data_IF_366199317729
#
_entry.id   IF_366199317729
#
_cell.length_a   1.000
_cell.length_b   1.000
_cell.length_c   1.000
_cell.angle_alpha   90.00
_cell.angle_beta   90.00
_cell.angle_gamma   90.00
#
_symmetry.space_group_name_H-M   'P 1'
#
loop_
_entity.id
_entity.type
_entity.pdbx_description
1 polymer ?
#
# COMPACT_ATOMS: atom_id res chain seq x y z
N UNK A 1 82.56 80.89 -6.58
CA UNK A 1 82.84 80.14 -7.71
C UNK A 1 81.96 79.18 -7.55
N UNK A 2 80.74 78.79 -8.80
CA UNK A 2 80.29 77.85 -9.54
C UNK A 2 78.74 77.71 -8.45
N UNK A 3 77.69 77.38 -8.75
CA UNK A 3 76.77 77.78 -9.98
C UNK A 3 75.88 76.46 -9.86
N UNK A 4 74.43 76.85 -9.90
CA UNK A 4 72.74 76.33 -9.93
C UNK A 4 72.91 75.35 -9.20
N UNK A 5 71.02 75.28 -8.20
CA UNK A 5 70.36 74.28 -7.90
C UNK A 5 69.95 74.01 -9.69
N UNK A 6 69.42 72.47 -9.23
CA UNK A 6 68.13 72.16 -9.58
C UNK A 6 67.23 71.43 -8.59
N UNK A 7 65.83 71.76 -8.97
CA UNK A 7 64.90 71.33 -7.58
C UNK A 7 64.15 70.33 -8.21
N UNK A 8 64.33 69.05 -8.33
CA UNK A 8 63.48 68.12 -8.85
C UNK A 8 62.61 67.46 -7.89
N UNK A 9 61.34 67.47 -7.61
CA UNK A 9 60.39 67.24 -6.18
C UNK A 9 60.30 65.14 -6.84
N UNK A 10 59.57 64.89 -5.86
CA UNK A 10 59.55 63.50 -6.10
C UNK A 10 58.24 62.74 -6.37
N UNK A 11 57.73 62.29 -7.65
CA UNK A 11 56.55 61.82 -7.82
C UNK A 11 55.59 61.18 -6.91
N UNK A 12 54.67 61.59 -7.02
CA UNK A 12 53.35 61.28 -5.87
C UNK A 12 53.04 59.35 -6.07
N UNK A 13 53.16 58.79 -5.13
CA UNK A 13 53.55 57.40 -5.34
C UNK A 13 51.61 56.75 -5.53
N UNK A 14 50.45 57.95 -5.46
CA UNK A 14 49.20 57.22 -5.52
C UNK A 14 48.96 57.12 -7.35
N UNK A 15 49.86 57.81 -7.96
CA UNK A 15 49.92 57.84 -9.49
C UNK A 15 50.45 56.56 -10.20
N UNK A 16 51.69 56.10 -9.53
CA UNK A 16 51.97 55.32 -10.03
C UNK A 16 51.15 53.68 -10.04
N UNK A 17 50.52 53.70 -8.51
CA UNK A 17 49.49 52.62 -8.63
C UNK A 17 48.53 52.48 -9.41
N UNK A 18 47.97 54.04 -10.01
CA UNK A 18 46.80 54.28 -10.71
C UNK A 18 47.39 53.96 -11.89
N UNK A 19 48.36 53.82 -12.41
CA UNK A 19 48.73 53.62 -13.67
C UNK A 19 49.05 52.12 -14.33
N UNK A 20 49.53 51.41 -12.98
CA UNK A 20 49.75 50.07 -12.79
C UNK A 20 48.41 48.84 -13.11
N UNK A 21 47.58 49.52 -11.99
CA UNK A 21 46.21 49.10 -12.21
C UNK A 21 45.85 49.31 -13.51
N UNK A 22 45.92 50.57 -14.47
CA UNK A 22 45.05 50.44 -15.66
C UNK A 22 46.37 49.92 -16.78
N UNK A 23 47.00 49.53 -16.48
CA UNK A 23 48.22 48.61 -17.39
C UNK A 23 47.25 47.25 -17.17
N UNK A 24 47.43 47.06 -15.95
CA UNK A 24 46.99 46.10 -15.64
C UNK A 24 45.48 45.07 -16.63
N UNK A 25 44.39 46.38 -15.81
CA UNK A 25 43.04 46.15 -17.09
C UNK A 25 43.30 46.69 -18.23
N UNK A 26 44.10 47.12 -18.77
CA UNK A 26 43.95 47.07 -20.30
C UNK A 26 44.39 45.69 -21.07
N UNK A 27 45.29 44.99 -20.30
CA UNK A 27 45.98 43.85 -21.05
C UNK A 27 44.77 42.39 -20.43
N UNK A 28 44.26 42.81 -19.33
CA UNK A 28 43.04 41.94 -19.01
C UNK A 28 42.01 41.82 -19.83
N UNK A 29 41.78 43.42 -20.27
CA UNK A 29 40.55 43.41 -21.72
C UNK A 29 40.97 42.83 -22.75
N UNK A 30 42.21 43.24 -23.35
CA UNK A 30 43.00 42.66 -24.42
C UNK A 30 42.64 40.90 -24.41
N UNK A 31 43.10 40.43 -23.56
CA UNK A 31 42.77 38.82 -23.27
C UNK A 31 41.50 38.28 -23.23
N UNK A 32 40.66 39.07 -22.54
CA UNK A 32 39.01 38.81 -22.62
C UNK A 32 38.74 38.87 -23.83
N UNK A 33 39.11 39.85 -25.33
CA UNK A 33 38.87 40.16 -26.89
C UNK A 33 39.10 38.86 -26.67
N UNK A 34 40.35 38.55 -27.20
CA UNK A 34 40.32 37.22 -27.80
C UNK A 34 39.68 36.05 -27.22
N UNK A 35 39.52 35.60 -26.15
CA UNK A 35 38.64 34.85 -25.41
C UNK A 35 37.23 34.70 -26.18
N UNK A 36 36.57 35.92 -25.96
CA UNK A 36 35.37 35.68 -26.46
C UNK A 36 34.91 36.07 -27.70
N UNK A 37 36.23 36.53 -28.56
CA UNK A 37 36.45 36.03 -30.44
C UNK A 37 35.72 34.72 -30.55
N UNK A 38 37.11 33.48 -29.75
CA UNK A 38 36.72 32.09 -29.83
C UNK A 38 35.82 31.20 -29.28
N UNK A 39 35.12 32.37 -28.50
CA UNK A 39 33.66 31.81 -27.68
C UNK A 39 32.74 30.84 -28.98
N UNK A 40 32.17 29.52 -28.32
CA UNK A 40 31.43 28.97 -29.24
C UNK A 40 29.83 29.36 -29.21
N UNK A 41 29.60 30.94 -27.43
CA UNK A 41 28.49 31.32 -27.50
C UNK A 41 28.46 32.52 -28.35
N UNK A 42 27.51 32.51 -29.40
CA UNK A 42 27.10 33.29 -30.87
C UNK A 42 26.78 34.96 -30.34
N UNK A 43 26.69 35.25 -28.94
CA UNK A 43 26.14 36.64 -28.64
C UNK A 43 27.97 36.79 -28.55
N UNK A 44 28.54 36.31 -27.77
CA UNK A 44 29.96 36.67 -27.17
C UNK A 44 31.38 36.96 -28.26
N UNK A 45 30.84 36.44 -29.28
CA UNK A 45 32.06 36.52 -30.76
C UNK A 45 30.99 38.24 -31.31
N UNK A 46 29.78 38.53 -31.08
CA UNK A 46 29.08 39.72 -31.94
C UNK A 46 29.77 40.75 -30.58
N UNK A 47 29.30 40.51 -29.26
CA UNK A 47 29.49 41.85 -28.36
C UNK A 47 31.23 42.44 -28.91
N UNK A 48 32.07 41.80 -29.81
CA UNK A 48 33.45 42.37 -29.75
C UNK A 48 33.53 43.33 -31.42
N UNK A 49 32.90 42.74 -32.24
CA UNK A 49 32.66 42.45 -33.71
C UNK A 49 31.64 43.86 -33.66
N UNK A 50 30.55 44.00 -33.36
CA UNK A 50 29.93 44.92 -34.09
C UNK A 50 29.59 46.51 -33.58
N UNK A 51 29.49 47.01 -33.86
CA UNK A 51 29.25 48.57 -33.71
C UNK A 51 28.10 48.82 -32.85
N UNK A 52 27.13 48.23 -32.48
CA UNK A 52 26.48 48.12 -31.32
C UNK A 52 26.97 47.48 -30.33
N UNK A 53 27.76 47.34 -29.94
CA UNK A 53 28.54 46.55 -28.73
C UNK A 53 27.82 46.67 -27.58
N UNK A 54 26.96 47.66 -27.10
CA UNK A 54 26.09 47.83 -26.03
C UNK A 54 24.51 47.00 -26.27
N UNK A 55 24.33 47.20 -27.69
CA UNK A 55 22.93 45.93 -27.53
C UNK A 55 22.84 44.77 -27.72
N UNK A 56 23.74 44.46 -27.98
CA UNK A 56 24.43 42.88 -27.87
C UNK A 56 24.82 42.61 -26.74
N UNK A 57 25.58 43.39 -25.89
CA UNK A 57 26.15 42.98 -24.43
C UNK A 57 24.35 43.22 -23.63
N UNK A 58 23.95 43.29 -23.85
CA UNK A 58 21.99 44.04 -23.29
C UNK A 58 21.57 42.03 -23.58
N UNK A 59 21.69 42.16 -24.75
CA UNK A 59 21.17 41.06 -25.33
C UNK A 59 21.54 40.17 -24.50
N UNK A 60 22.83 39.82 -24.17
CA UNK A 60 23.78 38.53 -23.27
C UNK A 60 23.22 38.67 -22.24
N UNK A 61 23.23 40.03 -21.35
CA UNK A 61 23.15 40.21 -20.22
C UNK A 61 21.47 39.29 -20.04
N UNK A 62 20.44 39.72 -20.85
CA UNK A 62 19.13 39.48 -20.53
C UNK A 62 19.14 38.01 -20.58
N UNK A 63 19.64 37.65 -22.03
CA UNK A 63 19.63 36.25 -21.97
C UNK A 63 20.62 35.04 -20.63
N UNK A 64 21.59 35.38 -20.17
CA UNK A 64 22.10 35.16 -18.94
C UNK A 64 20.66 34.95 -17.81
N UNK A 65 20.24 35.80 -17.36
CA UNK A 65 19.07 36.28 -16.22
C UNK A 65 18.20 35.23 -17.02
N UNK A 66 17.88 35.36 -18.19
CA UNK A 66 16.23 34.18 -18.42
C UNK A 66 16.85 32.78 -17.79
N UNK A 67 18.15 32.53 -18.66
CA UNK A 67 18.72 30.70 -18.56
C UNK A 67 18.62 30.58 -16.80
N UNK A 68 19.34 31.50 -16.69
CA UNK A 68 19.28 31.58 -14.51
C UNK A 68 18.26 31.28 -14.29
N UNK A 69 17.01 32.05 -14.45
CA UNK A 69 16.18 31.90 -13.92
C UNK A 69 15.01 30.33 -14.60
N UNK A 70 15.43 30.25 -15.81
CA UNK A 70 14.87 28.95 -16.32
C UNK A 70 15.71 27.80 -16.04
N UNK A 71 16.82 27.61 -15.31
CA UNK A 71 17.75 26.57 -14.50
C UNK A 71 17.14 26.55 -13.50
N UNK A 72 16.60 27.32 -12.34
CA UNK A 72 16.80 27.17 -10.94
C UNK A 72 14.95 27.02 -10.93
N UNK A 73 13.91 27.51 -11.78
CA UNK A 73 12.76 27.28 -11.67
C UNK A 73 12.87 25.69 -11.99
N UNK A 74 14.27 24.67 -13.28
CA UNK A 74 13.60 23.58 -13.49
C UNK A 74 14.53 22.73 -12.42
N UNK A 75 15.61 23.14 -11.58
CA UNK A 75 15.84 22.65 -10.25
C UNK A 75 14.96 22.72 -9.10
N UNK A 76 14.47 23.75 -8.68
CA UNK A 76 13.41 23.62 -7.79
C UNK A 76 12.53 22.62 -8.09
N UNK A 77 11.83 22.25 -9.70
CA UNK A 77 10.98 21.16 -9.74
C UNK A 77 11.69 20.09 -10.03
N UNK A 78 12.80 19.54 -10.37
CA UNK A 78 13.85 18.39 -10.09
C UNK A 78 13.69 18.07 -8.28
N UNK A 79 14.08 18.95 -7.35
CA UNK A 79 13.94 18.66 -6.10
C UNK A 79 12.54 18.33 -5.72
N UNK A 80 11.13 18.51 -5.96
CA UNK A 80 10.40 18.02 -5.67
C UNK A 80 9.65 17.02 -6.02
N UNK A 81 10.64 15.78 -6.78
CA UNK A 81 10.20 14.60 -6.75
C UNK A 81 8.81 14.27 -7.74
N UNK A 82 8.28 15.04 -8.69
CA UNK A 82 7.09 14.89 -9.16
C UNK A 82 6.96 13.77 -9.61
N UNK A 83 5.57 12.86 -9.49
CA UNK A 83 5.62 11.85 -9.95
C UNK A 83 4.68 11.87 -11.24
N UNK A 84 4.93 10.89 -12.41
CA UNK A 84 3.92 10.69 -13.82
C UNK A 84 3.35 9.32 -13.12
N UNK A 85 2.31 8.94 -13.35
CA UNK A 85 1.29 7.54 -13.07
C UNK A 85 1.22 7.21 -14.95
N UNK A 86 2.05 5.99 -15.17
CA UNK A 86 1.63 5.51 -16.59
C UNK A 86 1.08 4.48 -16.19
N UNK A 87 0.00 4.36 -16.97
CA UNK A 87 -0.89 3.01 -17.20
C UNK A 87 -0.95 2.02 -18.45
N UNK A 88 -0.52 1.11 -18.28
CA UNK A 88 -0.14 0.13 -19.28
C UNK A 88 -0.97 -1.03 -18.73
N UNK A 89 -1.59 -1.85 -19.98
CA UNK A 89 -2.39 -2.51 -20.29
C UNK A 89 -1.75 -3.94 -20.80
N UNK A 90 -0.60 -4.48 -19.65
CA UNK A 90 -0.11 -6.32 -20.29
C UNK A 90 -0.79 -7.25 -20.43
N UNK A 91 -0.71 -7.36 -21.63
CA UNK A 91 -1.55 -8.53 -22.53
C UNK A 91 -0.53 -9.53 -22.56
N UNK A 92 -0.77 -10.66 -21.08
CA UNK A 92 -0.19 -11.91 -20.68
C UNK A 92 -0.61 -12.98 -21.33
N UNK A 93 -0.40 -13.99 -21.85
CA UNK A 93 -0.37 -15.21 -22.14
C UNK A 93 -1.63 -15.82 -21.04
N UNK A 94 -0.84 -16.19 -19.68
CA UNK A 94 -1.27 -16.22 -18.81
C UNK A 94 -1.63 -15.53 -17.35
N UNK A 95 -2.23 -15.60 -16.65
CA UNK A 95 -2.48 -14.55 -15.46
C UNK A 95 -2.63 -15.38 -14.16
N UNK A 96 -1.57 -15.12 -13.16
CA UNK A 96 -1.78 -15.67 -11.87
C UNK A 96 -3.34 -15.55 -11.02
N UNK A 97 -3.83 -17.15 -11.22
CA UNK A 97 -5.25 -17.25 -10.54
C UNK A 97 -5.12 -16.58 -9.26
N UNK A 98 -5.63 -15.78 -8.39
CA UNK A 98 -5.03 -15.12 -7.03
C UNK A 98 -6.53 -16.46 -6.31
N UNK A 99 -5.75 -16.41 -4.41
CA UNK A 99 -6.51 -17.20 -3.08
C UNK A 99 -7.76 -16.64 -3.88
N UNK A 100 -8.58 -17.63 -3.12
CA UNK A 100 -9.90 -17.84 -2.86
C UNK A 100 -10.15 -18.19 -1.60
N UNK A 101 -10.68 -17.37 -0.47
CA UNK A 101 -10.68 -18.22 0.87
C UNK A 101 -12.32 -17.70 0.85
N UNK A 102 -12.79 -19.21 1.58
CA UNK A 102 -14.31 -18.62 1.96
C UNK A 102 -14.61 -19.43 3.12
N UNK A 103 -15.32 -18.80 3.53
CA UNK A 103 -15.79 -19.31 5.81
C UNK A 103 -17.33 -18.98 5.65
N UNK A 104 -17.70 -20.53 6.28
CA UNK A 104 -18.84 -20.42 6.75
C UNK A 104 -19.26 -19.57 7.60
N UNK A 105 -20.54 -18.81 7.53
CA UNK A 105 -21.20 -17.88 8.90
C UNK A 105 -21.39 -18.57 10.28
N UNK A 106 -21.40 -19.91 10.17
CA UNK A 106 -21.57 -20.51 10.70
C UNK A 106 -20.28 -20.89 11.89
N UNK A 107 -19.96 -20.27 12.72
CA UNK A 107 -18.90 -20.49 13.65
C UNK A 107 -18.81 -21.58 14.27
N UNK A 108 -19.46 -22.03 14.71
CA UNK A 108 -19.68 -23.08 15.60
C UNK A 108 -21.09 -23.90 15.33
N UNK A 109 -20.58 -25.38 14.90
CA UNK A 109 -22.17 -26.23 14.80
C UNK A 109 -22.36 -26.41 16.32
N UNK A 110 -23.83 -26.12 15.89
CA UNK A 110 -25.06 -26.55 16.73
C UNK A 110 -25.28 -27.78 16.54
N UNK A 111 -26.11 -28.41 18.07
CA UNK A 111 -26.95 -29.29 17.85
C UNK A 111 -27.92 -29.41 16.94
N UNK A 112 -28.24 -30.41 15.95
CA UNK A 112 -28.77 -30.84 15.21
C UNK A 112 -30.66 -30.02 15.33
N UNK A 113 -30.96 -29.00 15.34
CA UNK A 113 -31.90 -28.27 15.23
C UNK A 113 -32.78 -28.24 13.85
N UNK A 114 -34.09 -29.52 14.17
CA UNK A 114 -35.26 -28.98 12.98
C UNK A 114 -35.94 -27.99 13.14
N UNK A 115 -34.92 -26.75 12.41
CA UNK A 115 -35.83 -25.40 12.26
C UNK A 115 -36.79 -25.66 11.08
N UNK A 116 -38.36 -25.24 11.37
CA UNK A 116 -39.29 -25.89 10.47
C UNK A 116 -39.32 -24.66 9.84
N UNK A 117 -39.30 -25.26 8.20
CA UNK A 117 -39.17 -23.68 7.07
C UNK A 117 -40.32 -22.54 6.71
N UNK A 118 -40.85 -22.62 8.06
CA UNK A 118 -41.86 -21.40 7.53
C UNK A 118 -41.62 -20.34 7.52
N UNK A 119 -40.24 -19.91 8.73
CA UNK A 119 -39.83 -18.41 8.64
C UNK A 119 -39.06 -17.71 7.62
N UNK A 120 -39.83 -16.79 6.96
CA UNK A 120 -39.37 -15.98 6.11
C UNK A 120 -37.52 -15.58 6.42
N UNK A 121 -36.30 -16.02 5.81
CA UNK A 121 -35.06 -15.99 6.30
C UNK A 121 -34.58 -14.67 6.05
N UNK A 122 -34.65 -13.49 6.80
CA UNK A 122 -34.29 -12.26 6.87
C UNK A 122 -33.22 -12.47 7.62
N UNK A 123 -32.10 -12.54 7.48
CA UNK A 123 -30.87 -12.38 8.45
C UNK A 123 -30.93 -10.90 8.71
N UNK A 124 -31.29 -10.77 9.85
CA UNK A 124 -30.77 -9.40 9.83
C UNK A 124 -29.51 -9.63 10.54
N UNK A 125 -28.49 -8.28 9.66
CA UNK A 125 -27.15 -8.49 10.26
C UNK A 125 -27.07 -8.63 11.62
N UNK A 126 -26.07 -9.06 11.82
CA UNK A 126 -25.11 -9.31 13.52
C UNK A 126 -24.97 -7.54 13.80
N UNK A 127 -25.74 -6.79 14.09
CA UNK A 127 -25.76 -5.65 14.84
C UNK A 127 -25.25 -5.64 16.00
N UNK A 128 -24.67 -6.78 17.05
CA UNK A 128 -25.18 -6.71 17.88
C UNK A 128 -22.99 -7.25 17.83
N UNK A 129 -22.59 -6.16 18.61
CA UNK A 129 -21.48 -5.95 18.85
C UNK A 129 -19.85 -6.12 18.54
N UNK A 130 -19.71 -6.49 17.18
CA UNK A 130 -18.46 -6.63 16.59
C UNK A 130 -17.95 -5.43 15.76
N UNK A 131 -19.21 -4.76 15.38
CA UNK A 131 -18.55 -3.12 14.76
C UNK A 131 -19.30 -1.90 15.31
N UNK A 132 -20.37 -2.70 15.93
CA UNK A 132 -21.31 -1.54 16.65
C UNK A 132 -20.67 -0.95 17.97
N UNK A 133 -19.63 0.11 17.35
CA UNK A 133 -19.10 1.35 17.53
C UNK A 133 -18.93 2.10 19.53
N UNK A 134 -17.77 2.29 19.54
CA UNK A 134 -17.08 2.98 20.26
C UNK A 134 -18.12 3.92 20.74
N UNK A 135 -19.20 4.74 19.65
CA UNK A 135 -20.71 5.51 20.39
C UNK A 135 -21.22 4.90 21.54
N UNK A 136 -21.36 3.36 21.89
CA UNK A 136 -22.24 3.60 23.29
C UNK A 136 -21.36 3.41 24.04
N UNK A 137 -20.05 3.52 24.21
CA UNK A 137 -19.18 4.05 25.45
C UNK A 137 -19.33 5.35 25.98
N UNK A 138 -19.66 5.97 24.94
CA UNK A 138 -19.93 8.18 25.75
C UNK A 138 -21.20 8.58 26.84
N UNK A 139 -22.47 7.16 26.43
CA UNK A 139 -23.43 7.61 27.65
C UNK A 139 -23.95 6.47 27.85
N UNK A 140 -23.55 5.81 28.83
CA UNK A 140 -24.28 4.34 29.67
C UNK A 140 -25.63 4.67 30.13
N UNK A 141 -26.32 4.18 29.22
CA UNK A 141 -27.56 3.75 29.65
C UNK A 141 -28.28 2.57 28.98
N UNK A 142 -26.85 1.00 29.79
CA UNK A 142 -27.94 -0.34 28.98
C UNK A 142 -28.79 -0.30 29.61
N UNK A 143 -29.67 -0.53 28.21
CA UNK A 143 -30.85 -0.88 28.46
C UNK A 143 -30.98 -2.52 28.40
N UNK A 144 -31.59 -3.49 29.63
CA UNK A 144 -30.76 -4.78 29.99
C UNK A 144 -31.72 -5.38 29.15
N UNK A 145 -31.92 -5.63 27.96
CA UNK A 145 -32.27 -6.13 26.72
C UNK A 145 -31.78 -7.63 27.28
N UNK A 146 -32.57 -8.46 27.78
CA UNK A 146 -32.14 -10.26 28.03
C UNK A 146 -31.49 -10.73 26.61
N UNK A 147 -32.27 -10.74 25.86
CA UNK A 147 -31.97 -11.26 24.09
C UNK A 147 -30.44 -11.14 24.17
N UNK A 148 -29.93 -10.26 24.01
CA UNK A 148 -28.61 -9.67 24.05
C UNK A 148 -27.53 -10.65 24.80
N UNK A 149 -28.11 -10.57 26.20
CA UNK A 149 -27.32 -11.05 27.18
C UNK A 149 -26.84 -12.51 27.08
N UNK A 150 -28.10 -13.68 26.69
CA UNK A 150 -27.32 -14.70 26.28
C UNK A 150 -26.50 -14.76 24.69
N UNK A 151 -26.60 -14.38 23.65
CA UNK A 151 -25.96 -13.61 22.70
C UNK A 151 -24.40 -13.43 23.02
N UNK A 152 -24.05 -12.47 23.90
CA UNK A 152 -22.71 -11.88 24.87
C UNK A 152 -22.16 -13.03 25.37
N UNK A 153 -22.68 -13.75 26.27
CA UNK A 153 -22.38 -14.82 27.44
C UNK A 153 -21.68 -15.82 25.83
N UNK A 154 -22.53 -16.21 24.95
CA UNK A 154 -21.74 -17.42 24.08
C UNK A 154 -20.69 -16.91 23.34
N UNK A 155 -20.56 -15.58 22.72
CA UNK A 155 -19.65 -14.82 22.48
C UNK A 155 -18.28 -14.88 22.97
N UNK A 156 -18.86 -14.66 24.17
CA UNK A 156 -17.65 -14.74 25.65
C UNK A 156 -17.27 -15.62 25.60
N UNK A 157 -17.90 -17.04 25.93
CA UNK A 157 -17.53 -18.60 26.02
C UNK A 157 -16.71 -18.87 24.48
N UNK A 158 -17.16 -18.74 23.51
CA UNK A 158 -16.71 -19.14 22.14
C UNK A 158 -15.48 -18.05 22.51
N UNK A 159 -14.75 -16.68 22.72
CA UNK A 159 -14.26 -16.53 22.22
C UNK A 159 -12.72 -17.51 23.22
N UNK A 160 -12.87 -17.32 24.70
CA UNK A 160 -12.19 -17.93 25.64
C UNK A 160 -11.82 -19.72 25.70
N UNK A 161 -12.36 -20.00 24.51
CA UNK A 161 -12.00 -21.21 24.12
C UNK A 161 -10.55 -21.13 23.24
N UNK A 162 -9.86 -22.08 23.12
CA UNK A 162 -8.57 -22.62 22.65
C UNK A 162 -9.15 -22.38 20.96
N UNK A 163 -7.50 -22.21 20.02
CA UNK A 163 -7.76 -22.40 18.40
C UNK A 163 -8.43 -23.70 18.17
N UNK A 164 -8.28 -25.48 19.29
CA UNK A 164 -8.07 -26.21 19.02
C UNK A 164 -9.70 -26.74 19.03
N UNK A 165 -10.04 -26.58 20.34
CA UNK A 165 -11.56 -26.37 20.61
C UNK A 165 -11.97 -26.07 19.41
N UNK A 166 -12.21 -24.51 18.88
CA UNK A 166 -12.70 -23.65 17.70
C UNK A 166 -12.77 -24.51 16.67
N UNK A 167 -11.55 -24.82 16.19
CA UNK A 167 -11.42 -26.21 15.12
C UNK A 167 -12.23 -27.32 14.96
N UNK A 168 -12.03 -28.21 16.53
CA UNK A 168 -13.42 -29.03 16.64
C UNK A 168 -14.57 -28.88 16.71
N UNK A 169 -15.02 -28.16 17.04
CA UNK A 169 -16.43 -27.73 17.16
C UNK A 169 -16.79 -27.07 15.59
N UNK A 170 -15.88 -25.98 15.08
CA UNK A 170 -16.20 -25.63 13.98
C UNK A 170 -16.49 -26.83 12.63
N UNK A 171 -17.57 -26.19 11.48
CA UNK A 171 -17.96 -27.06 10.53
C UNK A 171 -16.45 -26.97 9.76
N UNK A 172 -16.62 -28.46 9.56
CA UNK A 172 -15.28 -29.25 8.24
C UNK A 172 -15.36 -28.53 7.25
N UNK A 173 -14.58 -27.45 6.71
CA UNK A 173 -14.24 -26.80 5.55
C UNK A 173 -14.60 -28.04 4.25
N UNK A 174 -14.12 -28.89 4.23
CA UNK A 174 -14.55 -30.22 2.98
C UNK A 174 -15.86 -30.98 3.17
N UNK A 175 -16.52 -30.61 4.58
CA UNK A 175 -17.84 -30.81 4.32
C UNK A 175 -18.84 -30.03 3.25
N UNK A 176 -18.86 -28.51 3.82
CA UNK A 176 -19.52 -27.73 3.44
C UNK A 176 -18.79 -27.30 2.07
N UNK A 177 -18.02 -27.77 1.77
CA UNK A 177 -17.89 -27.44 0.04
C UNK A 177 -17.29 -29.14 -0.49
N UNK A 178 -18.64 -29.07 -0.80
CA UNK A 178 -19.35 -29.85 -1.56
C UNK A 178 -18.73 -30.54 -3.08
N UNK A 179 -18.58 -29.80 -3.78
CA UNK A 179 -17.31 -29.72 -5.11
C UNK A 179 -16.53 -28.23 -5.43
N UNK A 180 -15.47 -28.81 -6.19
CA UNK A 180 -15.02 -27.56 -6.27
C UNK A 180 -13.98 -28.60 -7.45
N UNK A 181 -13.83 -27.43 -8.96
CA UNK A 181 -13.70 -27.94 -10.13
C UNK A 181 -12.67 -25.99 -10.11
N UNK A 182 -11.58 -26.25 -10.81
CA UNK A 182 -11.03 -25.82 -11.74
C UNK A 182 -10.64 -25.93 -12.76
N UNK A 183 -10.93 -24.93 -13.52
CA UNK A 183 -10.33 -25.03 -15.13
C UNK A 183 -10.72 -26.75 -15.58
N UNK A 184 -12.30 -26.77 -15.55
CA UNK A 184 -12.55 -28.15 -15.71
C UNK A 184 -12.38 -29.25 -14.91
N UNK A 185 -11.15 -29.42 -13.92
CA UNK A 185 -10.89 -30.52 -13.27
C UNK A 185 -11.17 -30.46 -11.54
N UNK A 186 -11.19 -31.22 -11.06
CA UNK A 186 -11.65 -31.39 -9.69
C UNK A 186 -10.12 -31.07 -8.77
N UNK A 187 -10.39 -30.10 -7.87
CA UNK A 187 -9.66 -29.88 -7.08
C UNK A 187 -8.94 -30.45 -5.83
N UNK A 188 -7.60 -30.75 -6.30
CA UNK A 188 -6.23 -31.29 -5.20
C UNK A 188 -6.53 -30.77 -3.91
N UNK A 189 -6.70 -31.81 -2.98
CA UNK A 189 -6.36 -31.53 -1.46
C UNK A 189 -4.75 -30.12 -1.22
N UNK A 190 -4.14 -30.48 -2.29
CA UNK A 190 -2.72 -30.04 -2.18
C UNK A 190 -2.80 -28.53 -2.45
N UNK A 191 -4.18 -28.25 -3.09
CA UNK A 191 -4.28 -27.01 -3.89
C UNK A 191 -5.48 -25.90 -2.43
N UNK A 192 -5.41 -26.99 -1.69
CA UNK A 192 -6.64 -26.47 -0.77
C UNK A 192 -5.51 -25.89 0.85
N UNK A 193 -6.14 -24.98 1.37
CA UNK A 193 -5.20 -24.69 2.91
C UNK A 193 -6.35 -24.34 4.04
N UNK A 194 -6.42 -24.76 4.82
CA UNK A 194 -7.36 -24.87 6.07
C UNK A 194 -6.99 -23.90 6.99
N UNK A 195 -7.27 -23.09 7.81
CA UNK A 195 -7.36 -22.24 8.88
C UNK A 195 -8.64 -22.10 9.82
N UNK A 196 -8.42 -21.87 11.27
CA UNK A 196 -9.72 -21.21 12.68
C UNK A 196 -9.76 -20.01 12.14
N UNK A 197 -10.51 -19.41 11.40
CA UNK A 197 -10.89 -17.68 11.89
C UNK A 197 -11.47 -17.39 13.04
N UNK A 198 -10.92 -16.69 13.98
CA UNK A 198 -11.75 -16.36 15.08
C UNK A 198 -13.31 -15.81 15.24
N UNK A 199 -13.35 -15.11 14.12
CA UNK A 199 -14.49 -14.61 13.99
C UNK A 199 -15.88 -15.72 13.28
N UNK A 200 -15.10 -16.61 12.23
CA UNK A 200 -15.71 -17.02 11.24
C UNK A 200 -15.43 -18.93 11.03
N UNK A 201 -14.83 -19.26 12.00
CA UNK A 201 -14.80 -20.18 12.51
C UNK A 201 -13.71 -20.61 11.51
N UNK A 202 -14.11 -22.39 11.15
CA UNK A 202 -12.96 -23.17 10.09
C UNK A 202 -13.36 -22.45 8.78
N UNK A 203 -11.98 -21.70 7.92
CA UNK A 203 -12.09 -21.60 6.54
C UNK A 203 -11.64 -22.40 5.98
N UNK A 204 -11.65 -22.52 4.29
CA UNK A 204 -10.75 -22.97 3.49
C UNK A 204 -10.79 -21.78 2.70
N UNK A 205 -9.28 -21.97 2.18
CA UNK A 205 -8.22 -21.14 0.91
C UNK A 205 -8.19 -21.73 -0.04
N UNK A 206 -8.20 -21.70 -1.66
CA UNK A 206 -7.93 -22.36 -2.48
C UNK A 206 -6.31 -21.65 -2.99
N UNK A 207 -5.86 -22.15 -3.83
CA UNK A 207 -4.29 -21.46 -4.13
C UNK A 207 -3.79 -20.93 -3.64
N UNK A 208 -3.55 -20.63 -2.76
CA UNK A 208 -2.72 -20.44 -1.31
C UNK A 208 -1.61 -21.03 -1.93
N UNK A 209 -0.27 -19.93 -2.07
CA UNK A 209 0.79 -19.66 -2.04
C UNK A 209 1.52 -20.80 -1.07
N UNK A 210 2.23 -21.90 -1.29
CA UNK A 210 3.16 -22.95 -0.59
C UNK A 210 4.85 -22.85 -0.54
N UNK A 211 6.16 -22.69 0.33
CA UNK A 211 7.26 -22.99 -0.33
C UNK A 211 7.43 -23.86 -1.08
N UNK A 212 7.17 -24.93 -1.49
CA UNK A 212 7.62 -25.68 -2.57
C UNK A 212 6.69 -25.95 -3.48
N UNK A 213 5.53 -24.81 -3.85
CA UNK A 213 4.47 -25.56 -4.47
C UNK A 213 4.39 -23.56 -5.70
N UNK A 214 3.86 -23.86 -6.68
CA UNK A 214 3.06 -23.11 -7.42
C UNK A 214 1.93 -22.65 -7.71
N UNK A 215 1.43 -21.52 -7.73
CA UNK A 215 0.17 -21.02 -7.49
C UNK A 215 -0.03 -21.10 -9.07
N UNK A 216 -1.17 -21.26 -9.11
CA UNK A 216 -2.05 -22.18 -10.29
C UNK A 216 -2.39 -20.79 -11.31
N UNK A 217 -2.21 -20.53 -12.54
CA UNK A 217 -2.35 -20.09 -13.54
C UNK A 217 -3.72 -20.28 -14.31
N UNK A 218 -4.06 -19.43 -14.74
CA UNK A 218 -4.89 -19.47 -15.54
C UNK A 218 -4.68 -18.42 -17.25
N UNK A 219 -5.03 -18.83 -18.58
CA UNK A 219 -4.97 -18.50 -19.70
C UNK A 219 -6.05 -18.01 -20.44
N UNK A 220 -7.21 -18.36 -20.12
CA UNK A 220 -8.65 -17.98 -20.54
C UNK A 220 -9.66 -17.55 -19.62
N UNK A 221 -10.43 -17.26 -20.26
CA UNK A 221 -11.04 -15.72 -19.61
C UNK A 221 -12.64 -16.69 -19.94
N UNK A 222 -13.44 -16.89 -18.60
CA UNK A 222 -15.14 -17.18 -18.32
C UNK A 222 -15.18 -18.35 -17.43
N UNK A 223 -16.13 -18.81 -17.28
CA UNK A 223 -16.72 -19.78 -16.20
C UNK A 223 -16.35 -21.04 -16.28
N UNK A 224 -15.66 -21.65 -17.90
CA UNK A 224 -15.28 -23.16 -17.54
C UNK A 224 -13.61 -22.95 -17.34
N UNK A 225 -12.70 -22.09 -17.24
CA UNK A 225 -11.51 -21.20 -16.98
C UNK A 225 -10.99 -21.29 -15.63
N UNK A 226 -12.06 -20.79 -15.11
CA UNK A 226 -12.26 -20.41 -13.34
C UNK A 226 -12.18 -21.29 -12.72
N UNK A 227 -12.82 -20.91 -10.79
CA UNK A 227 -12.66 -21.64 -10.25
C UNK A 227 -14.47 -21.78 -9.88
N UNK A 228 -14.82 -22.64 -9.74
CA UNK A 228 -16.40 -23.56 -9.83
C UNK A 228 -16.47 -24.55 -8.42
N UNK A 229 -17.27 -23.97 -7.75
CA UNK A 229 -17.68 -24.48 -6.17
C UNK A 229 -18.68 -24.17 -5.98
N UNK A 230 -19.25 -25.77 -5.52
CA UNK A 230 -21.05 -25.73 -4.98
C UNK A 230 -20.14 -26.19 -3.48
N UNK A 231 -21.45 -25.26 -2.87
CA UNK A 231 -21.38 -24.87 -1.17
C UNK A 231 -22.54 -25.55 -0.85
N UNK A 232 -22.97 -26.17 0.49
CA UNK A 232 -23.64 -26.87 1.14
C UNK A 232 -23.28 -26.38 2.42
N UNK A 233 -24.46 -25.63 3.08
CA UNK A 233 -23.94 -24.82 4.26
C UNK A 233 -24.45 -25.28 5.97
N UNK A 234 -25.06 -26.36 5.39
CA UNK A 234 -26.17 -27.17 6.12
C UNK A 234 -26.42 -26.65 7.28
N UNK A 235 -27.58 -25.78 6.99
CA UNK A 235 -28.27 -25.25 7.63
C UNK A 235 -28.74 -25.43 8.83
N UNK A 236 -29.11 -26.62 9.32
CA UNK A 236 -29.60 -27.15 10.46
C UNK A 236 -28.80 -27.35 11.65
N UNK A 237 -27.65 -26.71 11.11
CA UNK A 237 -26.63 -26.69 12.22
C UNK A 237 -26.30 -25.35 13.03
N UNK A 238 -27.04 -24.16 11.98
CA UNK A 238 -26.82 -22.78 12.64
C UNK A 238 -27.56 -22.80 13.77
N UNK A 239 -26.85 -22.41 14.77
CA UNK A 239 -27.22 -21.78 16.30
C UNK A 239 -28.15 -20.74 15.85
N UNK A 240 -29.53 -20.39 16.94
CA UNK A 240 -30.12 -19.37 16.65
C UNK A 240 -28.89 -17.62 17.07
N UNK A 241 -28.25 -18.01 17.48
CA UNK A 241 -27.08 -16.66 17.61
C UNK A 241 -26.43 -16.29 16.30
N UNK A 242 -26.85 -16.80 15.34
CA UNK A 242 -25.78 -16.66 13.90
C UNK A 242 -27.06 -15.93 13.59
N UNK A 243 -27.29 -14.58 13.39
CA UNK A 243 -28.50 -13.79 12.42
C UNK A 243 -28.10 -13.88 10.71
N UNK A 244 -26.88 -14.31 10.14
CA UNK A 244 -26.47 -14.40 8.66
C UNK A 244 -26.55 -16.17 8.62
N UNK A 245 -27.10 -15.98 7.56
CA UNK A 245 -27.11 -17.42 6.46
C UNK A 245 -25.90 -16.98 5.27
N UNK A 246 -24.98 -18.18 5.30
CA UNK A 246 -24.10 -17.96 3.95
C UNK A 246 -22.95 -17.85 4.08
N UNK A 247 -21.76 -17.16 3.28
CA UNK A 247 -20.39 -17.52 3.28
C UNK A 247 -19.98 -16.02 3.23
N UNK A 248 -18.90 -16.01 3.87
CA UNK A 248 -17.28 -15.24 3.75
C UNK A 248 -16.71 -15.39 2.51
N UNK A 249 -16.77 -14.78 1.27
CA UNK A 249 -15.77 -14.79 0.12
C UNK A 249 -14.96 -13.62 0.01
N UNK A 250 -13.95 -14.06 -0.08
CA UNK A 250 -12.76 -13.27 -0.27
C UNK A 250 -11.30 -13.13 -0.98
N UNK A 251 -11.02 -12.43 -1.71
CA UNK A 251 -10.21 -12.43 -2.99
C UNK A 251 -8.96 -11.94 -3.12
N UNK A 252 -7.89 -12.64 -2.53
CA UNK A 252 -6.35 -12.05 -2.45
C UNK A 252 -5.20 -12.21 -2.97
N UNK A 253 -4.45 -11.82 -2.72
CA UNK A 253 -2.85 -12.56 -3.61
C UNK A 253 -2.59 -14.08 -2.11
N UNK A 254 -2.30 -14.68 -3.68
CA UNK A 254 -1.95 -15.83 -2.76
C UNK A 254 -0.15 -16.04 -1.82
N UNK A 255 0.10 -15.11 -1.91
CA UNK A 255 1.52 -14.84 -0.74
C UNK A 255 0.84 -14.25 0.58
N UNK A 256 -0.42 -13.17 0.35
CA UNK A 256 -1.30 -12.43 1.48
C UNK A 256 -1.58 -13.83 2.43
N UNK A 257 -2.04 -13.44 3.45
CA UNK A 257 -3.24 -14.13 4.33
C UNK A 257 -4.69 -12.75 4.39
N UNK A 258 -5.58 -13.85 4.28
CA UNK A 258 -6.67 -13.74 3.81
C UNK A 258 -7.35 -12.56 4.97
N UNK A 259 -8.00 -10.89 4.96
CA UNK A 259 -8.37 -10.22 5.68
C UNK A 259 -9.51 -10.37 5.99
N UNK A 260 -9.90 -11.41 7.04
CA UNK A 260 -11.65 -11.78 7.16
C UNK A 260 -12.07 -10.81 7.93
N UNK A 261 -11.42 -9.43 8.47
CA UNK A 261 -12.08 -8.24 9.21
C UNK A 261 -12.42 -7.27 8.78
N UNK A 262 -11.61 -6.94 7.46
CA UNK A 262 -11.54 -5.86 6.31
C UNK A 262 -11.90 -6.22 5.20
N UNK A 263 -11.44 -7.41 4.53
CA UNK A 263 -11.87 -7.91 3.03
C UNK A 263 -12.95 -8.60 3.08
N UNK A 264 -13.39 -8.65 1.60
CA UNK A 264 -14.95 -9.82 1.55
C UNK A 264 -15.84 -9.21 1.29
N UNK A 265 -16.84 -10.26 1.22
CA UNK A 265 -18.27 -10.09 0.65
C UNK A 265 -18.88 -11.19 1.24
N UNK A 266 -20.21 -10.86 1.62
CA UNK A 266 -21.03 -11.82 2.29
C UNK A 266 -22.07 -12.35 0.85
N UNK A 267 -22.42 -14.02 0.56
CA UNK A 267 -22.58 -14.19 -0.48
C UNK A 267 -23.81 -15.63 0.38
N UNK A 268 -25.18 -14.95 0.55
CA UNK A 268 -26.23 -16.11 0.94
C UNK A 268 -26.76 -16.99 -0.11
N UNK A 269 -26.97 -17.80 0.55
CA UNK A 269 -27.46 -19.60 -0.34
C UNK A 269 -28.44 -19.46 -0.97
N UNK A 270 -28.80 -19.90 -1.93
CA UNK A 270 -30.29 -20.28 -2.95
C UNK A 270 -29.72 -19.23 -4.27
N UNK A 271 -28.84 -18.72 -4.26
CA UNK A 271 -28.52 -18.03 -6.20
C UNK A 271 -26.73 -19.03 -6.36
N UNK A 272 -26.62 -18.59 -7.89
CA UNK A 272 -25.56 -18.75 -8.27
C UNK A 272 -24.45 -17.22 -8.26
N UNK A 273 -23.34 -17.57 -7.80
CA UNK A 273 -23.22 -15.71 -7.80
C UNK A 273 -21.66 -16.42 -9.00
N UNK A 274 -21.52 -15.42 -9.89
CA UNK A 274 -20.51 -15.52 -11.20
C UNK A 274 -19.37 -14.24 -10.45
N UNK A 275 -18.68 -14.01 -10.14
CA UNK A 275 -17.13 -13.20 -9.78
C UNK A 275 -16.15 -13.03 -10.93
N UNK A 276 -16.77 -11.77 -11.55
CA UNK A 276 -15.42 -11.50 -12.76
C UNK A 276 -14.52 -10.46 -12.02
N UNK A 277 -13.05 -11.51 -11.89
CA UNK A 277 -11.79 -10.66 -11.83
C UNK A 277 -11.38 -9.70 -13.05
N UNK A 278 -10.47 -8.22 -12.62
CA UNK A 278 -9.18 -8.11 -13.47
C UNK A 278 -8.38 -7.77 -12.32
N UNK A 279 -7.59 -7.76 -12.62
CA UNK A 279 -5.98 -7.73 -11.97
C UNK A 279 -5.88 -6.25 -12.27
N UNK A 280 -4.73 -5.66 -11.31
CA UNK A 280 -4.42 -4.06 -11.47
C UNK A 280 -3.31 -4.41 -10.35
N UNK A 281 -2.12 -4.32 -10.88
CA UNK A 281 -0.41 -4.47 -10.48
C UNK A 281 0.04 -2.69 -9.96
N UNK A 282 -0.17 -2.32 -8.89
CA UNK A 282 0.18 -1.03 -8.82
C UNK A 282 2.09 -1.06 -8.10
N UNK A 283 2.96 -0.37 -8.99
CA UNK A 283 3.86 -0.61 -8.51
C UNK A 283 4.54 1.18 -8.41
N UNK A 284 4.79 1.42 -6.98
CA UNK A 284 5.35 2.85 -6.57
C UNK A 284 6.57 2.84 -6.02
N UNK A 285 6.85 4.05 -5.97
CA UNK A 285 8.23 4.36 -5.68
C UNK A 285 9.16 4.65 -4.28
N UNK A 286 9.90 4.67 -4.10
CA UNK A 286 10.24 4.65 -2.79
C UNK A 286 10.97 6.07 -2.77
N UNK A 287 11.26 6.20 -1.41
CA UNK A 287 11.98 7.59 -1.04
C UNK A 287 13.00 7.96 -2.19
N UNK A 288 12.96 9.34 -2.42
CA UNK A 288 12.82 10.01 -2.19
C UNK A 288 11.32 10.83 -2.80
N UNK A 289 10.54 10.19 -3.37
CA UNK A 289 9.37 10.43 -3.61
C UNK A 289 8.20 10.53 -2.41
N UNK A 290 7.32 11.32 -3.21
CA UNK A 290 6.59 12.07 -2.06
C UNK A 290 5.02 11.21 -1.12
N UNK A 291 5.15 10.00 -1.96
CA UNK A 291 4.17 8.78 -1.21
C UNK A 291 5.03 7.93 -0.10
N UNK A 292 6.52 8.14 0.08
CA UNK A 292 7.16 7.61 0.85
C UNK A 292 7.07 6.14 0.94
N UNK A 293 7.22 5.18 -0.24
CA UNK A 293 7.03 3.99 0.17
C UNK A 293 7.82 3.29 0.82
N UNK A 294 7.50 2.29 1.41
CA UNK A 294 8.05 1.16 2.31
C UNK A 294 8.28 0.13 1.47
N UNK A 295 9.65 -0.47 1.45
CA UNK A 295 9.48 -1.93 1.24
C UNK A 295 9.52 -3.02 2.52
N UNK A 296 8.16 -3.45 2.50
CA UNK A 296 8.30 -4.15 3.70
C UNK A 296 9.05 -5.31 4.29
N UNK A 297 9.47 -6.01 3.29
CA UNK A 297 10.47 -7.31 3.51
C UNK A 297 11.90 -6.74 4.68
N UNK A 298 12.33 -5.65 3.61
CA UNK A 298 13.63 -5.16 4.27
C UNK A 298 14.03 -4.54 5.41
N UNK A 299 12.63 -3.56 5.21
CA UNK A 299 12.61 -2.00 6.30
C UNK A 299 11.67 -2.39 7.54
N UNK A 300 10.93 -3.92 7.53
CA UNK A 300 10.22 -4.12 8.31
C UNK A 300 10.76 -5.22 9.42
N UNK A 301 12.38 -5.68 8.80
CA UNK A 301 12.90 -7.24 9.67
C UNK A 301 11.62 -8.48 9.72
N UNK A 302 10.76 -8.31 8.90
CA UNK A 302 9.77 -9.74 9.16
C UNK A 302 8.56 -9.53 9.77
N UNK A 303 8.29 -7.77 10.42
CA UNK A 303 7.08 -7.83 11.16
C UNK A 303 5.98 -7.45 10.30
N UNK A 304 5.76 -7.24 9.19
CA UNK A 304 4.74 -7.04 8.13
C UNK A 304 5.43 -6.87 6.99
N UNK A 305 4.43 -8.01 5.90
CA UNK A 305 5.07 -8.11 4.69
C UNK A 305 4.36 -6.95 3.51
N UNK A 306 3.08 -6.57 4.08
CA UNK A 306 1.87 -5.70 3.51
C UNK A 306 1.57 -4.52 4.51
N UNK A 307 0.72 -3.61 3.92
CA UNK A 307 0.19 -2.57 4.73
C UNK A 307 -1.00 -2.90 5.64
N UNK A 308 -1.53 -3.67 5.47
CA UNK A 308 -2.49 -4.46 5.96
C UNK A 308 -2.07 -5.24 7.67
N UNK A 309 -1.25 -5.67 7.21
CA UNK A 309 -0.27 -6.21 8.53
C UNK A 309 0.42 -5.25 9.42
N UNK A 310 0.96 -4.39 8.40
CA UNK A 310 1.66 -3.50 9.26
C UNK A 310 0.53 -2.45 10.20
N UNK A 311 -0.35 -1.86 9.94
CA UNK A 311 -1.43 -1.61 10.52
C UNK A 311 -2.18 -2.24 11.58
N UNK A 312 -2.36 -3.80 10.92
CA UNK A 312 -3.07 -4.71 11.96
C UNK A 312 -1.98 -4.73 13.95
N UNK A 313 -0.36 -4.71 12.92
CA UNK A 313 0.75 -5.22 14.11
C UNK A 313 0.54 -3.77 15.04
N UNK A 314 0.42 -2.61 14.32
CA UNK A 314 0.38 -1.23 15.50
C UNK A 314 -0.96 -1.78 15.84
N UNK A 315 -2.10 -1.45 15.55
CA UNK A 315 -3.27 -1.74 16.77
C UNK A 315 -2.85 -2.68 17.64
N UNK A 316 -2.14 -3.91 17.49
CA UNK A 316 -2.15 -5.09 18.39
C UNK A 316 -1.20 -4.32 19.58
N UNK A 317 -0.03 -3.88 18.93
CA UNK A 317 1.31 -3.55 19.96
C UNK A 317 0.24 -1.75 20.82
N UNK A 318 0.02 -1.37 19.90
CA UNK A 318 -0.95 0.04 20.88
C UNK A 318 -2.29 -0.94 22.24
N UNK A 319 -2.54 -2.05 21.19
CA UNK A 319 -3.93 -2.85 22.36
C UNK A 319 -3.26 -3.29 23.67
N UNK A 320 -1.85 -4.16 23.16
CA UNK A 320 -1.33 -4.47 24.24
C UNK A 320 -0.59 -3.71 25.84
N UNK A 321 -0.29 -2.53 24.65
CA UNK A 321 0.18 -1.13 25.73
C UNK A 321 -0.85 -0.66 26.91
N UNK A 322 -1.97 -0.58 26.48
CA UNK A 322 -3.53 -0.09 26.76
C UNK A 322 -3.81 -0.60 27.66
N UNK A 323 -4.54 -1.91 26.87
CA UNK A 323 -5.20 -3.22 27.83
C UNK A 323 -4.45 -4.22 28.21
N UNK A 324 -3.35 -4.59 28.10
CA UNK A 324 -2.75 -5.78 28.36
C UNK A 324 -2.75 -6.94 28.33
N UNK A 325 -3.58 -7.19 26.91
CA UNK A 325 -4.27 -7.99 26.36
C UNK A 325 -4.09 -7.94 24.39
N UNK A 326 -4.04 -9.05 24.11
CA UNK A 326 -3.72 -9.74 22.85
C UNK A 326 -4.48 -9.85 22.09
N UNK A 327 -5.13 -10.13 21.21
CA UNK A 327 -5.67 -11.02 20.15
C UNK A 327 -5.01 -12.19 19.42
N UNK A 328 -5.67 -13.70 19.84
CA UNK A 328 -4.79 -14.45 19.80
C UNK A 328 -4.79 -15.25 18.11
N UNK A 329 -5.00 -14.60 17.20
CA UNK A 329 -4.84 -14.20 15.63
C UNK A 329 -3.63 -14.53 15.09
N UNK A 330 -2.47 -13.83 15.60
CA UNK A 330 -0.94 -13.80 15.70
C UNK A 330 0.10 -14.48 16.28
N UNK A 331 0.32 -15.26 15.41
CA UNK A 331 1.59 -16.15 15.78
C UNK A 331 2.72 -15.42 16.13
N UNK A 332 2.81 -14.97 16.85
CA UNK A 332 4.39 -14.40 17.59
C UNK A 332 4.34 -14.84 18.81
N UNK A 333 5.54 -15.78 19.10
CA UNK A 333 5.92 -15.95 20.15
C UNK A 333 6.74 -14.86 20.72
N UNK A 334 7.00 -13.99 20.81
CA UNK A 334 7.55 -12.50 21.15
C UNK A 334 6.76 -11.01 20.68
N UNK A 335 6.67 -10.43 21.67
CA UNK A 335 5.66 -9.34 21.35
C UNK A 335 6.73 -7.78 20.44
N UNK A 336 6.21 -6.94 19.98
CA UNK A 336 6.75 -6.52 19.08
C UNK A 336 7.38 -5.61 19.38
N UNK A 337 8.79 -5.30 19.55
CA UNK A 337 9.49 -3.90 19.89
C UNK A 337 9.07 -3.31 19.10
N UNK A 338 8.81 -1.76 20.00
CA UNK A 338 7.58 -0.89 19.34
C UNK A 338 8.96 -0.18 18.67
N UNK A 339 9.53 0.65 17.40
CA UNK A 339 10.27 1.43 16.74
C UNK A 339 10.27 2.45 17.06
#
# INVERSE_FOLDING_TARGET
>A
MKSLRSKIAPPNSLTFLARSLYICMEGLCYSFSILLKNSSVYVCTRVVQSLFKRAWFLVLVISLIVSSYKIWKFCQLYWQYPIVVSLQINETKTLKFPAVTMCNLNRQMGEFNVKEDTDPITGEPLLISERRNLYYCQNGTIKNDKTNQEKIDYLMAYYAMDEKERHIFGMNPLMFMESCTFNGKFCSLAQLNFFTDFRYGNCITFNKKKQYMETLRTSEIGPGSGLNVYLNLYKFYYQNIQHTLGIKLIIHDPTEVPSTEDDGVFVGPGFEVLASLKQTINIRLPKPYQDHCVIYDSETKGFAKNKKECIRACIQAKSYETCGCDRPVFGSDEPPEAV
#
